data_IF_124985957030
#
_entry.id   IF_124985957030
#
_cell.length_a   1.000
_cell.length_b   1.000
_cell.length_c   1.000
_cell.angle_alpha   90.00
_cell.angle_beta   90.00
_cell.angle_gamma   90.00
#
_symmetry.space_group_name_H-M   'P 1'
#
loop_
_entity.id
_entity.type
_entity.pdbx_description
1 polymer ?
#
# COMPACT_ATOMS: atom_id res chain seq x y z
N UNK A 1 -1.41 1.61 12.23
CA UNK A 1 -1.42 2.90 12.79
C UNK A 1 -1.29 2.85 14.65
N UNK A 2 -2.00 2.14 15.35
CA UNK A 2 -2.30 2.74 16.65
C UNK A 2 -0.93 1.88 17.61
N UNK A 3 -0.35 1.02 16.78
CA UNK A 3 0.62 0.48 17.21
C UNK A 3 1.70 1.61 16.80
N UNK A 4 2.17 1.82 15.77
CA UNK A 4 3.19 3.10 15.45
C UNK A 4 3.38 4.15 16.19
N UNK A 5 1.85 4.60 16.71
CA UNK A 5 2.14 5.79 17.08
C UNK A 5 2.62 5.80 18.83
N UNK A 6 2.00 4.21 19.16
CA UNK A 6 2.48 4.22 20.42
C UNK A 6 4.04 4.21 20.47
N UNK A 7 4.72 3.27 19.48
CA UNK A 7 6.09 2.93 18.96
C UNK A 7 6.72 4.78 19.17
N UNK A 8 6.02 5.39 18.26
CA UNK A 8 6.62 6.86 18.29
C UNK A 8 6.73 7.20 19.48
N UNK A 9 5.26 7.56 20.50
CA UNK A 9 5.73 7.60 21.39
C UNK A 9 6.88 7.51 22.47
N UNK A 10 7.01 6.08 22.66
CA UNK A 10 8.07 5.44 23.76
C UNK A 10 9.67 5.98 23.04
N UNK A 11 9.40 6.24 21.74
CA UNK A 11 10.92 6.36 21.24
C UNK A 11 11.10 7.97 21.33
N UNK A 12 10.06 8.81 21.20
CA UNK A 12 10.23 10.23 22.09
C UNK A 12 10.56 10.06 23.58
N UNK A 13 9.50 9.72 24.43
CA UNK A 13 10.22 9.58 25.50
C UNK A 13 11.35 9.33 25.97
N UNK A 14 11.94 8.13 25.36
CA UNK A 14 13.67 8.07 25.34
C UNK A 14 14.46 9.03 25.33
N UNK A 15 14.15 9.75 24.43
CA UNK A 15 14.62 11.40 24.24
C UNK A 15 14.71 12.53 25.36
N UNK A 16 13.49 12.19 25.60
CA UNK A 16 12.88 13.24 26.50
C UNK A 16 12.11 14.15 26.25
N UNK A 17 11.36 13.90 25.50
CA UNK A 17 10.15 14.36 24.78
C UNK A 17 8.99 13.80 24.87
N UNK A 18 7.67 13.90 24.35
CA UNK A 18 6.37 13.81 24.64
C UNK A 18 5.19 13.78 23.59
N UNK A 19 4.15 12.85 23.26
CA UNK A 19 3.25 12.43 22.27
C UNK A 19 1.87 12.68 22.71
N UNK A 20 1.78 14.11 22.27
CA UNK A 20 0.17 14.34 22.57
C UNK A 20 -1.08 13.66 21.62
N UNK A 21 -1.62 12.49 21.80
CA UNK A 21 -2.95 12.38 21.11
C UNK A 21 -4.22 12.79 21.19
N UNK A 22 -4.67 13.21 19.73
CA UNK A 22 -5.62 14.28 19.82
C UNK A 22 -6.62 12.63 19.22
N UNK A 23 -7.95 13.03 19.85
CA UNK A 23 -9.12 12.30 19.33
C UNK A 23 -9.78 13.20 18.57
N UNK A 24 -10.24 14.39 18.65
CA UNK A 24 -10.36 15.41 17.78
C UNK A 24 -9.66 15.71 16.61
N UNK A 25 -10.64 16.37 15.34
CA UNK A 25 -9.38 16.67 14.06
C UNK A 25 -8.09 17.65 14.80
N UNK A 26 -7.53 17.71 13.93
CA UNK A 26 -6.00 18.79 14.26
C UNK A 26 -7.34 20.24 13.99
N UNK A 27 -8.06 20.52 13.14
CA UNK A 27 -8.95 21.81 13.34
C UNK A 27 -9.27 22.19 14.88
N UNK A 28 -9.24 21.74 15.48
CA UNK A 28 -9.43 21.99 17.23
C UNK A 28 -8.40 21.57 18.11
N UNK A 29 -8.00 20.48 17.50
CA UNK A 29 -6.49 20.04 19.27
C UNK A 29 -5.26 20.80 18.59
N UNK A 30 -5.02 21.67 17.23
CA UNK A 30 -3.88 22.08 17.10
C UNK A 30 -3.72 23.91 17.66
N UNK A 31 -5.41 24.46 17.39
CA UNK A 31 -5.46 25.49 17.42
C UNK A 31 -5.40 25.67 19.45
N UNK A 32 -6.07 24.43 20.60
CA UNK A 32 -6.21 24.40 21.53
C UNK A 32 -4.65 24.23 22.37
N UNK A 33 -3.60 23.49 21.21
CA UNK A 33 -2.24 23.41 21.91
C UNK A 33 -1.48 24.22 22.13
N UNK A 34 -1.82 25.55 20.67
CA UNK A 34 -0.97 26.68 20.67
C UNK A 34 -1.21 27.50 21.45
N UNK A 35 -2.38 27.80 21.62
CA UNK A 35 -3.05 28.67 22.86
C UNK A 35 -2.60 28.09 24.26
N UNK A 36 -1.70 26.60 24.95
CA UNK A 36 -2.08 26.40 25.48
C UNK A 36 -0.66 26.23 26.15
N UNK A 37 0.60 26.15 25.00
CA UNK A 37 2.01 25.83 25.59
C UNK A 37 2.60 27.36 24.79
N UNK A 38 2.02 28.37 24.24
CA UNK A 38 2.40 29.44 23.84
C UNK A 38 3.24 29.07 22.31
N UNK A 39 3.26 27.92 21.72
CA UNK A 39 3.58 27.86 20.29
C UNK A 39 3.57 29.20 19.34
N UNK A 40 4.99 29.31 19.32
CA UNK A 40 5.09 29.91 18.09
C UNK A 40 5.49 29.31 16.16
N UNK A 41 6.22 28.41 16.24
CA UNK A 41 6.21 27.49 15.24
C UNK A 41 5.72 25.91 15.27
N UNK A 42 4.94 25.37 13.94
CA UNK A 42 4.62 24.05 13.61
C UNK A 42 5.69 23.80 12.50
N UNK A 43 6.41 22.68 12.44
CA UNK A 43 6.91 21.52 11.89
C UNK A 43 6.27 20.65 11.56
N UNK A 44 6.50 20.19 10.47
CA UNK A 44 5.74 18.77 9.85
C UNK A 44 6.13 18.44 8.42
N UNK A 45 5.79 17.18 8.01
CA UNK A 45 6.40 16.86 7.15
C UNK A 45 5.15 17.19 5.67
N UNK A 46 5.45 17.60 4.46
CA UNK A 46 4.58 18.68 3.39
C UNK A 46 3.77 17.27 3.34
N UNK A 47 2.29 17.42 2.98
CA UNK A 47 1.53 16.64 2.51
C UNK A 47 1.14 17.21 1.08
N UNK A 48 0.63 16.39 0.28
CA UNK A 48 0.51 16.56 -1.33
C UNK A 48 -1.03 16.48 -2.26
N UNK A 49 -1.54 15.15 -1.10
CA UNK A 49 -3.29 15.10 -1.61
C UNK A 49 -4.17 16.17 -1.07
N UNK A 50 -5.28 16.42 -2.03
CA UNK A 50 -6.32 17.62 -1.95
C UNK A 50 -6.49 17.74 -0.79
N UNK A 51 -7.49 16.27 0.09
CA UNK A 51 -7.99 16.39 1.44
C UNK A 51 -7.06 16.81 2.72
N UNK A 52 -5.83 16.72 2.57
CA UNK A 52 -4.78 16.87 3.32
C UNK A 52 -4.29 18.58 3.36
N UNK A 53 -4.14 18.84 1.94
CA UNK A 53 -3.85 19.99 1.41
C UNK A 53 -4.90 21.16 2.21
N UNK A 54 -6.19 20.54 1.99
CA UNK A 54 -7.10 21.92 2.14
C UNK A 54 -7.10 22.08 3.95
N UNK A 55 -7.28 20.92 4.67
CA UNK A 55 -6.97 20.22 6.19
C UNK A 55 -6.09 21.71 6.48
N UNK A 56 -4.91 21.49 6.13
CA UNK A 56 -3.63 22.36 6.30
C UNK A 56 -3.79 23.62 6.17
N UNK A 57 -4.26 23.64 5.11
CA UNK A 57 -4.49 25.69 5.14
C UNK A 57 -5.37 25.96 5.88
N UNK A 58 -6.91 25.06 6.12
CA UNK A 58 -7.63 25.85 7.04
C UNK A 58 -7.45 25.76 8.32
N UNK A 59 -6.10 24.90 8.80
CA UNK A 59 -5.23 25.20 9.74
C UNK A 59 -4.59 26.34 10.01
N UNK A 60 -3.22 26.74 9.12
CA UNK A 60 -2.53 28.00 8.62
C UNK A 60 -3.45 29.03 9.25
N UNK A 61 -4.63 30.18 8.05
CA UNK A 61 -6.15 30.48 8.19
C UNK A 61 -6.35 30.82 9.45
N UNK A 62 -6.22 29.80 10.29
CA UNK A 62 -6.82 29.95 11.17
C UNK A 62 -6.12 30.43 12.70
N UNK A 63 -4.38 30.36 12.27
CA UNK A 63 -3.45 30.42 13.30
C UNK A 63 -2.57 31.14 12.10
N UNK A 64 -2.63 32.85 12.06
CA UNK A 64 -1.63 33.78 10.67
C UNK A 64 -0.56 33.81 11.91
N UNK A 65 -0.51 34.07 13.24
CA UNK A 65 0.48 34.37 14.22
C UNK A 65 1.32 33.27 14.52
N UNK A 66 1.34 31.49 13.93
CA UNK A 66 1.96 30.68 13.72
C UNK A 66 3.21 30.72 12.66
N UNK A 67 4.23 30.62 12.90
CA UNK A 67 5.20 30.03 11.61
C UNK A 67 5.27 28.85 11.30
N UNK A 68 4.92 28.46 10.04
CA UNK A 68 4.84 26.59 9.81
C UNK A 68 6.02 26.59 8.77
N UNK A 69 6.64 25.42 8.98
CA UNK A 69 7.47 25.09 8.12
C UNK A 69 7.44 23.49 7.88
N UNK A 70 7.06 23.12 6.59
CA UNK A 70 6.75 22.14 5.87
C UNK A 70 8.13 21.78 5.45
N UNK A 71 8.76 20.27 5.91
CA UNK A 71 9.58 19.44 5.28
C UNK A 71 9.24 18.28 4.26
N UNK A 72 9.79 18.29 3.02
CA UNK A 72 9.73 17.33 2.12
C UNK A 72 10.44 16.04 2.25
N UNK A 73 9.66 14.73 2.88
CA UNK A 73 10.21 13.68 3.17
C UNK A 73 9.78 12.46 2.84
N UNK A 74 9.00 12.60 1.98
CA UNK A 74 7.66 11.64 1.47
C UNK A 74 8.17 10.52 0.42
N UNK A 75 9.42 10.95 -0.27
CA UNK A 75 10.10 10.35 -1.53
C UNK A 75 11.39 9.95 -1.99
N UNK A 76 11.73 9.09 -2.49
CA UNK A 76 13.31 8.69 -2.37
C UNK A 76 14.17 9.82 -3.17
N UNK A 77 13.41 10.63 -4.05
CA UNK A 77 14.03 11.74 -4.79
C UNK A 77 13.16 12.95 -4.19
N UNK A 78 13.93 14.24 -4.02
CA UNK A 78 13.56 15.27 -3.27
C UNK A 78 12.81 15.92 -4.39
N UNK A 79 11.47 16.34 -4.23
CA UNK A 79 10.70 17.15 -5.42
C UNK A 79 11.28 18.54 -5.91
N UNK A 80 12.46 19.15 -5.40
CA UNK A 80 13.04 19.92 -6.03
C UNK A 80 14.53 19.45 -6.67
N UNK A 81 14.80 18.37 -6.72
CA UNK A 81 16.18 17.93 -7.16
C UNK A 81 15.72 17.42 -8.54
N UNK A 82 14.53 16.69 -8.70
CA UNK A 82 14.41 16.15 -10.00
C UNK A 82 14.35 17.29 -11.38
N UNK A 83 14.35 16.24 -12.80
CA UNK A 83 14.59 17.42 -13.58
C UNK A 83 13.11 18.05 -14.48
N UNK A 84 12.00 17.96 -13.55
CA UNK A 84 10.94 18.01 -13.91
C UNK A 84 10.67 19.27 -12.74
N UNK A 85 9.35 20.64 -13.33
CA UNK A 85 8.37 20.64 -12.18
C UNK A 85 7.15 19.78 -12.35
N UNK A 86 6.76 19.81 -11.09
CA UNK A 86 5.22 19.09 -10.83
C UNK A 86 4.70 19.17 -11.94
N UNK A 87 3.81 20.38 -12.46
CA UNK A 87 3.17 20.16 -13.76
C UNK A 87 3.59 20.11 -15.06
N UNK A 88 4.68 18.97 -14.96
CA UNK A 88 5.20 18.93 -16.12
C UNK A 88 6.22 17.32 -15.89
N UNK A 89 5.66 16.99 -15.01
CA UNK A 89 5.94 15.29 -14.61
C UNK A 89 5.29 14.55 -15.41
N UNK A 90 6.52 13.92 -16.52
CA UNK A 90 5.87 13.12 -17.34
C UNK A 90 4.63 12.27 -17.31
N UNK A 91 3.37 11.93 -17.88
CA UNK A 91 2.48 10.87 -18.32
C UNK A 91 3.24 9.49 -18.25
N UNK A 92 4.50 9.04 -18.31
CA UNK A 92 4.37 7.31 -18.52
C UNK A 92 5.82 7.42 -17.93
N UNK A 93 6.12 6.09 -16.89
CA UNK A 93 7.11 5.90 -15.44
C UNK A 93 8.34 5.97 -16.31
N UNK A 94 8.33 5.56 -17.87
CA UNK A 94 9.65 5.33 -18.84
C UNK A 94 10.46 7.15 -19.23
N UNK A 95 9.27 7.42 -19.42
CA UNK A 95 9.45 9.15 -19.67
C UNK A 95 10.20 9.47 -18.15
N UNK A 96 9.66 9.68 -17.01
CA UNK A 96 9.86 9.95 -15.18
C UNK A 96 11.54 9.21 -14.87
N UNK A 97 11.28 7.97 -15.20
CA UNK A 97 12.52 7.37 -14.34
C UNK A 97 13.90 7.61 -14.90
N UNK A 98 14.08 7.93 -16.36
CA UNK A 98 15.10 7.45 -17.14
C UNK A 98 15.83 8.92 -17.03
N UNK A 99 15.75 10.13 -17.27
CA UNK A 99 15.95 11.49 -16.70
C UNK A 99 15.93 11.57 -14.78
N UNK A 100 14.86 11.14 -14.67
CA UNK A 100 15.63 11.65 -13.10
C UNK A 100 16.69 10.19 -12.60
N UNK A 101 16.94 9.16 -13.27
CA UNK A 101 17.68 8.29 -12.52
C UNK A 101 19.52 8.77 -12.94
N UNK A 102 19.56 9.81 -14.46
CA UNK A 102 20.42 10.26 -14.97
C UNK A 102 21.00 11.72 -14.14
N UNK A 103 19.79 12.30 -13.82
CA UNK A 103 20.21 13.96 -13.54
C UNK A 103 20.01 14.47 -12.16
N UNK A 104 19.69 13.03 -11.19
CA UNK A 104 19.45 13.35 -9.66
C UNK A 104 19.71 12.49 -8.99
N UNK A 105 20.31 12.70 -7.71
CA UNK A 105 20.41 11.55 -6.39
C UNK A 105 19.07 11.74 -5.21
N UNK A 106 19.33 11.11 -4.72
CA UNK A 106 18.28 10.41 -3.71
C UNK A 106 19.44 11.43 -2.57
N UNK A 107 18.67 12.45 -1.82
CA UNK A 107 19.67 13.18 -0.72
C UNK A 107 20.03 11.97 0.48
N UNK A 108 20.79 12.61 1.16
CA UNK A 108 21.22 11.82 2.67
C UNK A 108 19.80 11.98 3.62
N UNK A 109 20.41 11.28 4.37
CA UNK A 109 18.93 10.74 5.78
C UNK A 109 19.67 12.04 6.85
N UNK A 110 18.72 12.83 7.01
CA UNK A 110 18.39 13.25 8.46
C UNK A 110 18.91 12.76 9.70
N UNK A 111 19.95 12.84 10.31
CA UNK A 111 20.60 12.22 12.00
C UNK A 111 19.75 12.32 12.51
N UNK A 112 19.34 11.48 13.38
CA UNK A 112 18.09 11.30 14.47
C UNK A 112 18.82 12.30 15.57
N UNK A 113 17.88 12.80 16.76
CA UNK A 113 18.30 13.77 17.38
C UNK A 113 18.80 12.98 19.04
N UNK A 114 19.79 13.18 18.95
CA UNK A 114 20.37 12.76 20.12
C UNK A 114 19.14 12.81 21.88
N UNK A 115 18.57 14.28 21.86
CA UNK A 115 17.93 14.17 23.26
C UNK A 115 16.72 15.69 22.69
N UNK A 116 15.62 15.91 23.30
CA UNK A 116 14.75 16.44 22.93
C UNK A 116 14.51 17.28 24.59
N UNK A 117 13.92 18.41 24.23
CA UNK A 117 13.67 19.54 25.48
C UNK A 117 12.19 19.49 25.74
N UNK A 118 11.58 18.29 26.00
CA UNK A 118 10.42 18.18 26.21
C UNK A 118 10.12 18.90 27.28
N UNK A 119 8.45 19.71 27.52
CA UNK A 119 7.52 20.18 27.93
C UNK A 119 7.71 19.30 29.27
N UNK A 120 7.51 20.03 30.31
CA UNK A 120 7.25 19.52 31.85
C UNK A 120 6.14 18.92 32.08
N UNK A 121 6.05 18.24 32.58
CA UNK A 121 4.55 17.89 33.40
C UNK A 121 3.04 17.15 32.64
N UNK A 122 3.72 17.16 31.26
CA UNK A 122 2.37 16.94 30.18
C UNK A 122 1.94 15.59 30.84
N UNK A 123 0.36 15.44 30.70
CA UNK A 123 -0.51 14.47 30.90
C UNK A 123 -0.15 13.31 29.72
N UNK A 124 0.32 12.07 29.84
CA UNK A 124 -0.51 11.37 28.79
C UNK A 124 -1.34 11.28 28.46
N UNK A 125 -2.05 11.32 26.98
CA UNK A 125 -2.90 11.26 26.99
C UNK A 125 -3.21 9.40 26.31
N UNK A 126 -3.95 8.90 26.26
CA UNK A 126 -3.66 7.37 26.10
C UNK A 126 -4.86 7.17 24.42
N UNK A 127 -3.53 5.80 23.77
CA UNK A 127 -4.33 6.15 22.40
C UNK A 127 -5.98 5.42 22.71
N UNK A 128 -6.62 6.54 22.00
CA UNK A 128 -7.89 6.65 21.61
C UNK A 128 -8.40 4.78 21.52
N UNK A 129 -10.00 4.37 22.41
CA UNK A 129 -10.06 2.74 22.47
C UNK A 129 -11.01 2.41 21.02
N UNK A 130 -10.88 1.72 20.74
CA UNK A 130 -11.21 0.88 19.86
C UNK A 130 -12.70 1.37 19.00
N UNK A 131 -13.48 1.36 20.15
CA UNK A 131 -14.96 1.59 20.39
C UNK A 131 -15.22 3.66 19.58
N UNK A 132 -14.12 4.02 19.77
CA UNK A 132 -14.10 5.62 19.29
C UNK A 132 -13.84 5.69 17.92
N UNK A 133 -13.73 4.96 17.18
CA UNK A 133 -13.67 4.74 16.07
C UNK A 133 -14.93 3.55 15.51
N UNK A 134 -15.57 3.07 16.10
CA UNK A 134 -17.26 2.49 15.98
C UNK A 134 -17.02 1.07 15.34
N UNK A 135 -15.59 0.20 16.12
CA UNK A 135 -15.31 -0.84 16.23
C UNK A 135 -15.24 -1.45 17.27
N UNK A 136 -16.23 -3.06 17.65
CA UNK A 136 -16.40 -3.75 18.84
C UNK A 136 -15.21 -4.09 19.40
N UNK A 137 -14.98 -4.39 20.69
CA UNK A 137 -14.16 -5.11 21.35
C UNK A 137 -13.19 -6.40 21.06
N UNK A 138 -14.48 -6.93 20.15
CA UNK A 138 -14.20 -8.44 19.62
C UNK A 138 -13.67 -8.15 18.49
N UNK A 139 -14.23 -7.38 17.68
CA UNK A 139 -13.66 -7.05 16.11
C UNK A 139 -11.62 -6.55 16.02
N UNK A 140 -12.00 -6.06 17.16
CA UNK A 140 -10.49 -5.37 17.47
C UNK A 140 -9.31 -6.68 17.87
N UNK A 141 -10.13 -6.92 18.78
CA UNK A 141 -9.28 -8.20 19.19
C UNK A 141 -9.07 -9.81 18.49
N UNK A 142 -9.93 -9.44 17.37
CA UNK A 142 -9.79 -10.78 16.49
C UNK A 142 -9.02 -10.00 15.56
N UNK A 143 -8.82 -8.75 15.09
CA UNK A 143 -7.69 -8.01 14.30
C UNK A 143 -6.29 -8.28 14.09
N UNK A 144 -5.85 -9.68 13.08
CA UNK A 144 -4.65 -9.58 13.50
C UNK A 144 -3.58 -9.05 11.99
N UNK A 145 -3.33 -7.64 12.06
CA UNK A 145 -2.50 -7.63 10.96
C UNK A 145 -1.34 -8.01 10.61
N UNK A 146 -1.06 -8.04 9.04
CA UNK A 146 0.04 -9.01 8.67
C UNK A 146 1.22 -8.79 8.88
N UNK A 147 1.45 -7.24 9.66
CA UNK A 147 2.69 -6.97 10.24
C UNK A 147 2.47 -6.21 11.89
N UNK A 148 3.47 -6.03 12.10
CA UNK A 148 3.80 -5.05 13.46
C UNK A 148 3.99 -3.86 13.41
N UNK A 149 3.35 -2.96 13.46
CA UNK A 149 3.25 -1.08 13.02
C UNK A 149 4.71 -0.61 13.59
N UNK A 150 5.14 0.19 13.43
CA UNK A 150 6.56 1.06 14.44
C UNK A 150 7.43 1.31 13.42
N UNK A 151 7.90 2.31 13.61
CA UNK A 151 9.65 2.52 13.24
C UNK A 151 10.69 1.36 13.58
N UNK A 152 10.73 0.72 14.66
CA UNK A 152 11.67 -0.20 15.28
C UNK A 152 10.93 -1.66 14.62
N UNK A 153 9.86 -1.98 14.29
CA UNK A 153 9.67 -3.05 13.26
C UNK A 153 9.91 -2.85 11.87
N UNK A 154 9.87 -2.19 11.18
CA UNK A 154 10.58 -1.36 10.03
C UNK A 154 11.85 -1.48 9.91
N UNK A 155 12.72 -0.77 11.02
CA UNK A 155 13.95 -1.21 11.06
C UNK A 155 14.68 -2.47 11.30
N UNK A 156 14.27 -3.15 12.28
CA UNK A 156 14.07 -4.44 12.73
C UNK A 156 13.80 -5.60 10.73
N UNK A 157 12.67 -5.11 10.24
CA UNK A 157 12.10 -5.63 8.95
C UNK A 157 13.06 -5.51 7.68
N UNK A 158 14.06 -4.52 7.58
CA UNK A 158 14.72 -4.19 7.08
C UNK A 158 16.19 -4.95 7.47
N UNK A 159 16.61 -4.86 8.25
CA UNK A 159 17.75 -5.53 8.56
C UNK A 159 17.46 -6.73 8.57
N UNK A 160 16.64 -7.97 8.83
CA UNK A 160 16.21 -8.96 8.70
C UNK A 160 16.11 -9.19 6.69
N UNK A 161 15.54 -8.90 6.33
CA UNK A 161 15.46 -8.47 4.56
C UNK A 161 16.88 -8.38 4.00
N UNK A 162 17.11 -7.23 4.38
CA UNK A 162 18.54 -7.49 4.03
C UNK A 162 19.81 -8.70 4.09
N UNK A 163 20.57 -8.06 5.95
CA UNK A 163 21.42 -8.39 6.00
C UNK A 163 21.47 -10.02 6.74
N UNK A 164 20.64 -10.15 7.40
CA UNK A 164 20.27 -11.49 8.29
C UNK A 164 19.54 -12.78 7.75
N UNK A 165 18.70 -12.61 6.27
CA UNK A 165 18.61 -13.86 5.70
C UNK A 165 18.76 -13.20 4.26
N UNK A 166 19.54 -12.14 3.53
CA UNK A 166 19.98 -12.02 2.20
C UNK A 166 18.68 -12.23 1.36
N UNK A 167 17.39 -11.96 1.63
CA UNK A 167 16.41 -12.39 0.63
C UNK A 167 16.57 -11.30 -0.57
N UNK A 168 16.94 -10.09 -0.58
CA UNK A 168 17.22 -8.77 -0.90
C UNK A 168 17.80 -9.32 -2.56
N UNK A 169 18.96 -10.31 -2.04
CA UNK A 169 19.19 -11.14 -3.55
C UNK A 169 18.80 -11.56 -4.21
N UNK A 170 17.34 -12.34 -3.79
CA UNK A 170 16.55 -12.95 -4.31
C UNK A 170 15.26 -12.31 -4.54
N UNK A 171 15.09 -10.67 -3.98
CA UNK A 171 13.54 -10.11 -4.74
C UNK A 171 12.81 -10.29 -6.36
N UNK A 172 14.00 -9.77 -7.20
CA UNK A 172 13.16 -9.98 -8.77
C UNK A 172 12.65 -11.70 -8.88
N UNK A 173 13.11 -12.41 -8.68
CA UNK A 173 12.41 -13.91 -8.56
C UNK A 173 11.25 -14.33 -7.84
N UNK A 174 11.67 -13.67 -6.32
CA UNK A 174 10.44 -13.94 -5.25
C UNK A 174 9.30 -13.23 -5.21
N UNK A 175 9.10 -11.75 -6.20
CA UNK A 175 8.10 -10.65 -5.35
C UNK A 175 6.98 -10.97 -6.31
N UNK A 176 6.73 -12.07 -7.06
CA UNK A 176 5.37 -12.48 -7.65
C UNK A 176 4.73 -13.53 -7.04
N UNK A 177 5.43 -14.01 -6.02
CA UNK A 177 4.72 -14.76 -5.41
C UNK A 177 3.33 -14.21 -4.31
N UNK A 178 2.28 -15.12 -3.80
CA UNK A 178 1.12 -14.61 -3.29
C UNK A 178 1.34 -14.65 -2.00
N UNK A 179 1.84 -15.70 -1.12
CA UNK A 179 2.09 -15.52 0.33
C UNK A 179 3.47 -15.86 1.02
N UNK A 180 3.60 -15.72 2.31
CA UNK A 180 4.57 -15.88 2.86
C UNK A 180 5.00 -14.23 3.25
N UNK A 181 6.33 -13.76 4.27
CA UNK A 181 6.89 -12.51 4.67
C UNK A 181 7.68 -12.82 3.70
N UNK A 182 8.79 -13.30 2.97
CA UNK A 182 10.08 -13.27 2.35
C UNK A 182 9.88 -13.37 1.12
N UNK A 183 8.59 -13.45 0.47
CA UNK A 183 8.60 -13.27 -1.21
C UNK A 183 8.93 -11.78 -1.68
N UNK A 184 9.05 -10.81 -0.36
CA UNK A 184 8.89 -9.29 -0.70
C UNK A 184 9.26 -8.47 0.49
N UNK A 185 9.85 -7.46 0.16
CA UNK A 185 10.53 -6.36 1.09
C UNK A 185 9.40 -6.42 2.75
N UNK A 186 8.05 -6.42 2.15
CA UNK A 186 6.82 -6.06 3.30
C UNK A 186 6.95 -4.57 3.80
N UNK A 187 7.80 -3.70 2.90
CA UNK A 187 8.14 -2.02 3.57
C UNK A 187 7.05 -1.55 3.14
N UNK A 188 5.67 -1.65 2.26
CA UNK A 188 4.90 -1.31 2.00
C UNK A 188 3.91 -0.12 3.37
N UNK A 189 3.75 -0.67 4.94
CA UNK A 189 2.97 -0.18 5.00
C UNK A 189 3.44 0.62 6.16
N UNK A 190 5.10 0.26 6.22
CA UNK A 190 5.77 1.23 6.99
C UNK A 190 6.41 2.35 6.19
N UNK A 191 6.54 1.75 5.11
CA UNK A 191 6.54 3.75 4.01
C UNK A 191 4.89 4.51 3.59
N UNK A 192 4.06 3.93 3.74
CA UNK A 192 2.80 4.51 3.94
C UNK A 192 2.22 5.28 5.32
N UNK A 193 2.89 5.19 6.41
CA UNK A 193 2.90 5.67 7.70
C UNK A 193 4.37 6.37 8.18
N UNK A 194 5.16 6.45 6.98
CA UNK A 194 6.37 6.96 7.34
C UNK A 194 7.33 6.70 8.10
N UNK A 195 6.95 5.42 8.91
CA UNK A 195 7.62 4.95 10.07
C UNK A 195 9.04 4.02 9.60
N UNK A 196 9.44 4.44 8.06
CA UNK A 196 10.66 4.38 7.64
C UNK A 196 10.69 5.08 6.34
N UNK A 197 11.99 5.80 5.88
CA UNK A 197 12.28 6.57 4.73
C UNK A 197 12.42 5.62 3.67
N UNK A 198 12.30 6.25 2.14
CA UNK A 198 12.53 5.61 1.09
C UNK A 198 13.78 5.94 1.17
N UNK A 199 14.81 6.93 1.86
CA UNK A 199 16.03 7.28 1.78
C UNK A 199 17.06 6.48 2.81
N UNK A 200 16.29 6.04 4.03
CA UNK A 200 17.38 4.81 4.93
C UNK A 200 17.06 3.79 3.74
N UNK A 201 15.78 2.93 3.60
CA UNK A 201 15.99 1.84 2.96
C UNK A 201 16.76 2.32 1.22
N UNK A 202 16.85 3.11 0.80
CA UNK A 202 17.90 3.04 -0.17
C UNK A 202 19.64 2.80 0.24
N UNK A 203 20.04 3.87 1.29
CA UNK A 203 21.48 3.70 1.86
C UNK A 203 21.65 2.15 2.53
N UNK A 204 20.58 1.49 2.93
CA UNK A 204 20.64 0.13 3.63
C UNK A 204 20.96 -0.51 2.25
N UNK A 205 20.46 -0.15 1.18
CA UNK A 205 20.17 -1.15 -0.18
C UNK A 205 22.09 -0.90 -1.00
N UNK A 206 22.48 0.09 -1.04
CA UNK A 206 23.41 0.99 -0.88
C UNK A 206 25.00 -0.01 -0.53
N UNK A 207 24.28 0.06 0.88
CA UNK A 207 25.82 -0.82 2.04
C UNK A 207 25.81 -2.49 1.78
N UNK A 208 24.66 -2.78 1.32
CA UNK A 208 24.25 -4.24 1.07
C UNK A 208 25.06 -4.73 -0.23
N UNK A 209 24.81 -3.88 -1.32
CA UNK A 209 25.50 -4.34 -2.71
C UNK A 209 27.31 -3.69 -2.62
N UNK A 210 27.60 -3.12 -1.63
CA UNK A 210 28.84 -2.85 -1.76
C UNK A 210 29.46 -4.34 0.00
N UNK A 211 28.68 -4.54 0.61
CA UNK A 211 29.31 -5.99 1.22
C UNK A 211 28.72 -7.28 1.01
N UNK A 212 27.88 -7.22 0.29
CA UNK A 212 27.45 -8.67 -0.11
C UNK A 212 27.35 -8.83 -1.77
N UNK A 213 26.59 -8.23 -2.14
CA UNK A 213 26.06 -8.41 -3.76
C UNK A 213 25.24 -7.29 -3.78
N UNK A 214 25.30 -6.82 -5.17
CA UNK A 214 25.22 -5.89 -6.35
C UNK A 214 24.19 -6.31 -7.50
N UNK A 215 22.79 -6.77 -7.32
CA UNK A 215 22.59 -7.54 -8.83
C UNK A 215 21.64 -6.77 -9.43
N UNK A 216 20.36 -7.61 -10.26
CA UNK A 216 19.03 -7.33 -10.85
C UNK A 216 18.17 -6.76 -9.55
N UNK A 217 18.67 -7.65 -8.62
CA UNK A 217 17.36 -8.13 -7.32
C UNK A 217 17.54 -6.63 -6.65
N UNK A 218 18.77 -6.41 -6.46
CA UNK A 218 18.91 -4.95 -5.48
C UNK A 218 18.48 -3.86 -6.13
N UNK A 219 18.45 -3.85 -7.80
CA UNK A 219 18.71 -2.46 -8.41
C UNK A 219 16.86 -2.44 -8.40
N UNK A 220 16.01 -3.93 -8.31
CA UNK A 220 14.42 -4.04 -8.69
C UNK A 220 14.05 -3.30 -7.25
N UNK A 221 14.65 -3.27 -5.86
CA UNK A 221 14.19 -2.93 -5.19
C UNK A 221 14.07 -1.63 -5.17
N UNK A 222 15.17 -0.76 -5.56
CA UNK A 222 14.90 0.80 -5.94
C UNK A 222 14.05 1.06 -6.76
N UNK A 223 13.76 0.15 -7.79
CA UNK A 223 13.29 0.56 -9.01
C UNK A 223 11.56 1.10 -8.47
N UNK A 224 11.31 -0.14 -7.88
CA UNK A 224 9.77 -0.08 -7.08
C UNK A 224 9.44 1.14 -6.28
N UNK A 225 10.73 1.58 -5.46
CA UNK A 225 10.51 2.80 -4.84
C UNK A 225 10.37 4.10 -5.38
N UNK A 226 11.44 4.19 -6.59
CA UNK A 226 11.32 5.09 -7.97
C UNK A 226 9.58 4.89 -8.43
N UNK A 227 9.02 4.06 -8.79
CA UNK A 227 7.28 3.82 -8.85
C UNK A 227 6.35 4.46 -7.93
N UNK A 228 6.61 4.10 -6.80
CA UNK A 228 5.90 5.04 -5.70
C UNK A 228 6.58 6.75 -6.26
N UNK A 229 7.35 7.17 -5.90
CA UNK A 229 7.74 8.30 -6.15
C UNK A 229 7.12 9.06 -7.53
N UNK A 230 7.18 8.53 -8.44
CA UNK A 230 6.45 8.63 -9.90
C UNK A 230 5.38 9.07 -9.64
N UNK A 231 4.26 8.12 -8.94
CA UNK A 231 2.87 8.02 -8.28
C UNK A 231 2.67 9.17 -7.81
N UNK A 232 3.30 9.92 -6.85
CA UNK A 232 3.67 10.87 -5.48
C UNK A 232 3.17 11.96 -6.66
N UNK A 233 4.43 12.21 -7.35
CA UNK A 233 4.79 13.63 -8.43
C UNK A 233 3.33 13.45 -9.15
N UNK A 234 3.25 12.02 -9.79
CA UNK A 234 1.95 12.53 -11.42
C UNK A 234 0.77 12.51 -10.46
N UNK A 235 0.74 12.03 -9.07
CA UNK A 235 -0.79 12.43 -8.11
C UNK A 235 -1.18 13.79 -7.95
N UNK A 236 0.42 14.45 -7.64
CA UNK A 236 0.21 15.85 -7.56
C UNK A 236 -0.22 16.87 -8.68
N UNK A 237 0.41 16.30 -10.16
CA UNK A 237 0.05 16.98 -11.59
C UNK A 237 -0.77 16.96 -11.64
N UNK A 238 -1.55 15.93 -11.64
CA UNK A 238 -3.38 15.59 -11.86
C UNK A 238 -4.21 16.02 -11.23
N UNK A 239 -3.55 16.12 -9.68
CA UNK A 239 -4.69 16.46 -8.83
C UNK A 239 -5.83 15.54 -8.71
N UNK A 240 -7.28 16.28 -8.07
CA UNK A 240 -8.24 15.63 -7.57
C UNK A 240 -9.07 14.75 -9.07
N UNK A 241 -8.54 14.86 -10.17
CA UNK A 241 -9.29 13.77 -11.66
C UNK A 241 -8.75 12.90 -11.42
N UNK A 242 -7.70 12.16 -10.50
CA UNK A 242 -7.11 11.27 -10.27
C UNK A 242 -8.41 10.34 -9.00
N UNK A 243 -9.45 10.65 -8.38
CA UNK A 243 -10.51 10.41 -7.59
C UNK A 243 -11.80 9.95 -8.61
N UNK A 244 -11.88 10.72 -9.80
CA UNK A 244 -13.07 10.52 -10.68
C UNK A 244 -12.81 9.46 -11.26
N UNK A 245 -14.41 8.87 -11.90
CA UNK A 245 -14.57 7.52 -12.64
C UNK A 245 -14.14 7.78 -13.62
N UNK A 246 -14.11 8.82 -14.38
CA UNK A 246 -13.49 8.62 -15.86
C UNK A 246 -11.41 8.69 -16.31
N UNK A 247 -11.63 9.01 -14.67
CA UNK A 247 -10.14 9.34 -14.33
C UNK A 247 -9.35 10.50 -15.08
N UNK A 248 -8.09 10.92 -15.07
CA UNK A 248 -7.20 11.89 -16.04
C UNK A 248 -7.49 11.59 -17.39
N UNK A 249 -7.79 10.41 -18.03
CA UNK A 249 -7.87 10.35 -19.56
C UNK A 249 -9.00 10.81 -19.79
N UNK A 250 -10.48 11.10 -18.90
CA UNK A 250 -11.33 11.44 -18.95
C UNK A 250 -12.36 10.38 -20.09
N UNK A 251 -11.75 9.09 -20.22
CA UNK A 251 -12.47 8.45 -21.08
C UNK A 251 -13.88 8.02 -20.08
N UNK A 252 -15.07 7.54 -21.41
CA UNK A 252 -16.26 7.07 -20.86
C UNK A 252 -16.01 5.76 -20.84
N UNK A 253 -16.15 4.99 -19.97
CA UNK A 253 -16.62 3.64 -20.10
C UNK A 253 -18.04 3.18 -19.42
N UNK A 254 -18.75 2.25 -19.79
CA UNK A 254 -20.40 1.88 -19.30
C UNK A 254 -19.46 0.92 -18.64
N UNK A 255 -20.48 0.97 -16.95
CA UNK A 255 -19.83 0.41 -16.32
C UNK A 255 -21.14 -0.41 -15.43
N UNK A 256 -21.42 -1.82 -15.50
CA UNK A 256 -22.66 -2.62 -15.11
C UNK A 256 -23.16 -2.37 -13.89
N UNK A 257 -22.08 -1.99 -12.45
CA UNK A 257 -22.12 -1.99 -11.46
C UNK A 257 -23.12 -2.26 -10.55
N UNK A 258 -23.32 -3.29 -11.19
CA UNK A 258 -23.65 -4.77 -9.91
C UNK A 258 -23.40 -4.96 -9.01
N UNK A 259 -24.12 -4.26 -7.50
CA UNK A 259 -23.67 -4.03 -6.48
C UNK A 259 -23.77 -5.56 -5.71
N UNK A 260 -24.31 -6.64 -6.35
CA UNK A 260 -24.67 -8.12 -5.94
C UNK A 260 -22.85 -8.65 -6.70
N UNK A 261 -22.46 -8.33 -7.79
CA UNK A 261 -21.07 -8.87 -8.41
C UNK A 261 -19.88 -8.12 -7.23
N UNK A 262 -20.53 -6.52 -7.04
CA UNK A 262 -19.55 -6.19 -6.18
C UNK A 262 -19.29 -6.90 -4.60
N UNK A 263 -20.66 -7.40 -3.88
CA UNK A 263 -20.32 -7.87 -2.67
C UNK A 263 -19.66 -9.12 -2.61
N UNK A 264 -19.93 -9.95 -3.80
CA UNK A 264 -19.08 -11.63 -3.70
C UNK A 264 -17.62 -11.13 -4.14
N UNK A 265 -17.27 -10.03 -4.53
CA UNK A 265 -15.74 -9.84 -4.81
C UNK A 265 -15.29 -9.16 -3.96
N UNK A 266 -15.78 -8.26 -3.36
CA UNK A 266 -14.99 -8.03 -1.94
C UNK A 266 -15.40 -8.97 -0.73
N UNK A 267 -16.19 -9.90 -0.71
CA UNK A 267 -16.20 -11.07 0.43
C UNK A 267 -15.34 -12.15 0.06
N UNK A 268 -14.58 -12.26 -1.06
CA UNK A 268 -13.78 -13.39 -1.79
C UNK A 268 -14.36 -14.88 -2.12
N UNK A 269 -16.13 -14.14 -2.48
CA UNK A 269 -16.87 -15.60 -2.95
C UNK A 269 -17.60 -15.23 -4.27
N UNK A 270 -16.60 -14.86 -5.49
CA UNK A 270 -16.61 -14.99 -6.64
C UNK A 270 -16.56 -16.17 -7.24
N UNK A 271 -16.35 -17.15 -6.92
CA UNK A 271 -16.30 -18.51 -7.38
C UNK A 271 -15.11 -18.52 -8.15
N UNK A 272 -14.15 -18.01 -7.85
CA UNK A 272 -12.95 -17.99 -8.79
C UNK A 272 -11.81 -18.17 -7.57
N UNK A 273 -10.93 -19.36 -7.55
CA UNK A 273 -10.51 -19.50 -6.08
C UNK A 273 -9.21 -18.30 -6.14
N UNK A 274 -8.68 -18.48 -7.42
CA UNK A 274 -7.43 -17.33 -7.26
C UNK A 274 -7.31 -15.82 -6.42
N UNK A 275 -8.90 -15.47 -7.22
CA UNK A 275 -9.57 -13.82 -7.08
C UNK A 275 -9.86 -14.02 -5.53
N UNK A 276 -10.36 -14.95 -4.81
CA UNK A 276 -11.49 -15.20 -3.64
C UNK A 276 -10.47 -15.43 -2.25
N UNK A 277 -8.91 -16.27 -2.80
CA UNK A 277 -8.07 -16.11 -1.94
C UNK A 277 -7.62 -15.16 -1.63
N UNK A 278 -7.07 -14.17 -2.67
CA UNK A 278 -6.51 -13.14 -2.22
C UNK A 278 -7.56 -11.86 -1.58
N UNK A 279 -8.35 -11.83 -1.81
CA UNK A 279 -10.03 -11.19 -1.06
C UNK A 279 -9.99 -11.82 0.31
N UNK A 280 -10.23 -12.67 0.61
CA UNK A 280 -9.97 -13.25 1.64
C UNK A 280 -8.91 -13.08 2.74
N UNK A 281 -7.62 -13.11 1.95
CA UNK A 281 -6.25 -12.49 2.72
C UNK A 281 -6.09 -10.94 3.01
N UNK A 282 -6.44 -10.32 1.67
CA UNK A 282 -6.74 -8.68 2.23
C UNK A 282 -7.91 -8.68 3.46
N UNK A 283 -9.14 -9.09 3.16
CA UNK A 283 -10.15 -9.21 4.37
C UNK A 283 -9.65 -9.16 6.02
N UNK A 284 -8.78 -10.30 5.81
CA UNK A 284 -8.56 -11.23 7.01
C UNK A 284 -7.09 -10.40 7.72
N UNK A 285 -6.07 -9.97 7.08
CA UNK A 285 -4.89 -9.12 6.94
C UNK A 285 -4.52 -7.81 7.02
N UNK A 286 -5.45 -7.43 5.86
CA UNK A 286 -4.94 -6.05 5.64
C UNK A 286 -4.20 -5.86 4.60
N UNK A 287 -3.51 -6.81 4.03
CA UNK A 287 -2.13 -6.94 3.48
C UNK A 287 -3.18 -7.78 1.90
N UNK A 288 -2.58 -7.20 0.80
CA UNK A 288 -2.60 -8.36 -0.85
C UNK A 288 -1.26 -8.38 -1.12
N UNK A 289 -0.73 -9.43 -1.73
CA UNK A 289 0.50 -9.60 -2.91
C UNK A 289 0.58 -8.32 -3.91
N UNK A 290 1.62 -7.84 -4.25
CA UNK A 290 1.34 -7.11 -5.57
C UNK A 290 0.47 -7.78 -6.59
N UNK A 291 0.56 -9.12 -7.08
CA UNK A 291 0.28 -10.33 -7.92
C UNK A 291 -1.15 -10.42 -7.50
N UNK A 292 -1.69 -10.39 -6.38
CA UNK A 292 -3.17 -10.16 -5.89
C UNK A 292 -3.56 -9.32 -6.43
N UNK A 293 -3.25 -8.08 -6.04
CA UNK A 293 -3.94 -6.46 -6.27
C UNK A 293 -4.16 -6.11 -7.49
N UNK A 294 -3.44 -6.69 -8.65
CA UNK A 294 -3.65 -6.45 -10.04
C UNK A 294 -4.53 -7.76 -10.54
N UNK A 295 -4.44 -8.71 -10.07
CA UNK A 295 -5.59 -9.55 -10.66
C UNK A 295 -6.73 -9.43 -9.99
N UNK A 296 -7.33 -8.72 -8.59
CA UNK A 296 -8.49 -8.42 -8.25
C UNK A 296 -8.95 -7.53 -8.90
N UNK A 297 -8.02 -6.08 -9.24
CA UNK A 297 -8.41 -5.11 -10.02
C UNK A 297 -8.63 -5.27 -11.17
N UNK A 298 -7.94 -6.12 -12.15
CA UNK A 298 -8.14 -6.46 -13.67
C UNK A 298 -9.64 -7.27 -13.43
N UNK A 299 -9.96 -8.35 -12.58
CA UNK A 299 -11.20 -8.86 -12.50
C UNK A 299 -12.59 -8.42 -12.39
N UNK A 300 -12.67 -7.15 -11.63
CA UNK A 300 -13.60 -6.39 -11.22
C UNK A 300 -13.49 -5.20 -12.06
N UNK A 301 -12.28 -4.70 -12.62
CA UNK A 301 -12.62 -3.95 -13.84
C UNK A 301 -13.11 -4.74 -15.42
N UNK A 302 -12.60 -5.63 -15.75
CA UNK A 302 -12.87 -6.38 -17.03
C UNK A 302 -13.73 -7.65 -17.04
N UNK A 303 -13.78 -8.35 -16.21
CA UNK A 303 -14.79 -9.38 -15.67
C UNK A 303 -16.09 -8.95 -15.49
N UNK A 304 -15.67 -8.05 -13.97
CA UNK A 304 -17.42 -7.75 -13.01
C UNK A 304 -18.11 -6.61 -14.13
N UNK A 305 -17.35 -5.42 -14.41
CA UNK A 305 -17.66 -4.41 -15.50
C UNK A 305 -18.20 -3.78 -14.23
N UNK A 306 -17.15 -3.78 -13.14
CA UNK A 306 -17.43 -2.59 -11.95
C UNK A 306 -16.60 -1.41 -11.99
N UNK A 307 -17.33 -0.70 -11.88
CA UNK A 307 -16.21 0.95 -11.26
C UNK A 307 -15.53 0.82 -10.40
N UNK A 308 -13.87 1.01 -11.27
CA UNK A 308 -12.69 0.90 -10.40
C UNK A 308 -12.87 2.10 -9.28
N UNK A 309 -13.43 2.86 -9.52
CA UNK A 309 -13.57 3.61 -8.20
C UNK A 309 -13.90 2.89 -6.72
N UNK A 310 -14.88 1.81 -6.82
CA UNK A 310 -15.22 1.12 -6.21
C UNK A 310 -14.73 0.54 -5.55
N UNK A 311 -13.44 -0.38 -6.42
CA UNK A 311 -12.49 -1.21 -5.94
C UNK A 311 -11.44 -0.27 -4.85
N UNK A 312 -10.73 0.83 -6.03
CA UNK A 312 -10.38 2.26 -4.78
C UNK A 312 -10.55 2.01 -3.33
N UNK A 313 -11.86 2.69 -3.50
CA UNK A 313 -12.28 2.18 -2.07
C UNK A 313 -12.13 1.57 -1.00
N UNK A 314 -12.77 0.40 -1.78
CA UNK A 314 -12.58 -1.05 -1.25
C UNK A 314 -10.97 -1.14 -0.57
N UNK A 315 -10.21 -0.89 -1.15
CA UNK A 315 -8.38 -1.12 -1.09
C UNK A 315 -8.13 -0.04 0.10
N UNK A 316 -8.71 0.82 -0.39
CA UNK A 316 -8.55 2.25 1.01
C UNK A 316 -9.09 1.79 2.07
N UNK A 317 -10.30 1.25 2.23
CA UNK A 317 -11.06 0.54 3.62
C UNK A 317 -9.73 -0.46 4.44
N UNK A 318 -9.22 -1.11 3.34
CA UNK A 318 -8.70 -2.57 3.99
C UNK A 318 -7.27 -2.86 4.25
N UNK A 319 -6.86 -2.16 2.92
CA UNK A 319 -4.91 -2.20 3.24
C UNK A 319 -3.99 -1.46 4.45
N UNK A 320 -3.69 -2.00 5.26
CA UNK A 320 -2.93 -1.53 6.05
C UNK A 320 -1.31 -1.09 5.22
N UNK A 321 -1.36 -0.64 4.39
CA UNK A 321 -0.11 0.15 3.37
C UNK A 321 -1.02 1.04 2.24
N UNK A 322 -2.21 1.13 2.33
CA UNK A 322 -2.80 2.13 1.66
C UNK A 322 -1.65 3.55 1.85
N UNK A 323 -1.72 4.33 0.82
CA UNK A 323 -0.91 5.70 0.46
C UNK A 323 -1.87 5.74 -0.83
N UNK A 324 -2.45 7.10 -1.14
CA UNK A 324 -3.42 7.76 -1.35
C UNK A 324 -3.01 7.89 -3.22
N UNK A 325 -1.72 7.72 -3.47
CA UNK A 325 -1.55 8.33 -4.63
C UNK A 325 -0.83 6.26 -5.51
N UNK A 326 -0.12 5.73 -4.57
CA UNK A 326 0.04 4.21 -4.98
C UNK A 326 -1.38 3.59 -5.34
N UNK A 327 -2.56 3.85 -4.39
CA UNK A 327 -3.54 2.73 -4.81
C UNK A 327 -4.33 3.52 -5.64
N UNK A 328 -4.63 4.83 -5.64
CA UNK A 328 -5.44 5.68 -6.82
C UNK A 328 -4.84 5.19 -8.08
N UNK A 329 -3.75 5.47 -8.09
CA UNK A 329 -3.19 5.54 -9.60
C UNK A 329 -2.84 3.87 -10.54
N UNK A 330 -2.65 3.24 -9.09
CA UNK A 330 -2.65 1.71 -9.56
C UNK A 330 -4.17 1.55 -10.29
N UNK A 331 -4.98 1.47 -9.72
CA UNK A 331 -6.30 1.65 -9.51
C UNK A 331 -6.92 2.23 -11.30
N UNK A 332 -6.54 3.48 -11.74
CA UNK A 332 -7.11 4.08 -12.77
C UNK A 332 -5.64 2.96 -13.68
N UNK A 333 -4.77 2.94 -13.55
CA UNK A 333 -3.40 2.20 -14.72
C UNK A 333 -4.37 0.81 -15.09
N UNK A 334 -5.13 0.08 -13.92
CA UNK A 334 -5.38 -1.00 -14.38
C UNK A 334 -6.68 -0.40 -15.15
N UNK A 335 -7.53 0.28 -14.75
CA UNK A 335 -8.85 0.99 -15.72
C UNK A 335 -8.19 1.45 -17.24
N UNK A 336 -7.29 2.07 -17.40
CA UNK A 336 -7.19 2.92 -18.60
C UNK A 336 -6.25 2.62 -19.17
N UNK A 337 -4.93 1.48 -18.73
CA UNK A 337 -3.88 1.74 -19.24
C UNK A 337 -2.94 0.44 -19.23
N UNK A 338 -3.28 -0.52 -18.35
CA UNK A 338 -3.07 -1.73 -18.55
C UNK A 338 -3.76 -2.88 -18.66
N UNK A 339 -3.39 -3.89 -19.66
CA UNK A 339 -3.58 -4.60 -20.34
C UNK A 339 -4.65 -5.79 -19.40
N UNK A 340 -5.53 -6.42 -19.29
CA UNK A 340 -6.36 -7.29 -19.17
C UNK A 340 -5.36 -8.76 -18.39
N UNK A 341 -5.89 -8.92 -17.42
CA UNK A 341 -5.23 -9.92 -16.48
C UNK A 341 -6.02 -11.71 -16.74
N UNK A 342 -6.29 -12.60 -17.29
CA UNK A 342 -6.85 -13.83 -17.01
C UNK A 342 -6.43 -14.53 -15.86
N UNK A 343 -7.71 -13.90 -14.57
CA UNK A 343 -7.31 -14.77 -13.72
C UNK A 343 -7.06 -16.81 -13.12
N UNK A 344 -7.65 -17.27 -14.31
CA UNK A 344 -7.11 -18.66 -14.17
C UNK A 344 -6.08 -19.19 -14.97
N UNK A 345 -5.58 -18.17 -16.17
CA UNK A 345 -4.37 -18.18 -16.31
C UNK A 345 -3.20 -18.08 -15.38
N UNK A 346 -3.66 -16.62 -14.76
CA UNK A 346 -2.51 -16.08 -13.85
C UNK A 346 -2.71 -17.62 -12.45
N UNK A 347 -3.15 -17.86 -11.96
CA UNK A 347 -3.51 -18.94 -11.50
C UNK A 347 -2.70 -20.29 -11.34
N UNK A 348 -3.08 -20.39 -12.67
CA UNK A 348 -1.68 -21.85 -13.29
C UNK A 348 -0.44 -20.95 -13.19
N UNK A 349 -0.26 -19.97 -14.45
CA UNK A 349 1.10 -18.99 -14.22
C UNK A 349 1.76 -19.12 -13.03
N UNK A 350 1.61 -18.91 -11.49
CA UNK A 350 2.09 -18.54 -10.64
C UNK A 350 1.78 -19.50 -9.48
N UNK A 351 1.42 -20.81 -10.22
CA UNK A 351 1.28 -21.86 -9.28
C UNK A 351 0.61 -21.82 -7.59
N UNK A 352 -0.95 -20.85 -7.67
CA UNK A 352 -1.27 -20.96 -6.75
C UNK A 352 -2.07 -21.68 -6.15
N UNK A 353 -2.06 -23.25 -6.39
CA UNK A 353 -2.36 -24.00 -5.84
C UNK A 353 -2.60 -24.31 -3.90
N UNK A 354 -1.43 -24.02 -3.44
CA UNK A 354 -1.05 -24.14 -2.23
C UNK A 354 -1.77 -22.95 -1.25
N UNK A 355 -1.58 -22.13 -2.06
CA UNK A 355 -2.19 -20.50 -1.86
C UNK A 355 -3.41 -20.37 -1.45
N UNK A 356 -4.42 -21.13 -2.61
CA UNK A 356 -5.53 -21.19 -2.42
C UNK A 356 -5.69 -22.39 -1.40
N UNK A 357 -5.19 -23.25 -1.21
CA UNK A 357 -5.42 -24.07 -0.11
C UNK A 357 -5.84 -23.92 1.00
N UNK A 358 -4.48 -22.86 1.58
CA UNK A 358 -4.24 -21.90 2.64
C UNK A 358 -5.68 -21.44 2.96
N UNK A 359 -6.07 -20.07 1.93
CA UNK A 359 -7.30 -19.11 2.10
C UNK A 359 -8.30 -19.40 2.24
N UNK A 360 -8.66 -21.05 1.36
CA UNK A 360 -9.86 -21.39 1.09
C UNK A 360 -10.00 -22.45 1.46
N UNK A 361 -10.44 -22.89 2.56
CA UNK A 361 -10.71 -24.41 3.48
C UNK A 361 -11.13 -25.66 2.55
N UNK A 362 -12.35 -25.05 2.35
CA UNK A 362 -13.26 -25.90 1.11
C UNK A 362 -12.49 -26.48 0.29
N UNK A 363 -11.68 -25.92 -0.30
CA UNK A 363 -10.37 -26.39 -1.18
C UNK A 363 -9.35 -27.13 -1.06
N UNK A 364 -8.84 -27.17 0.11
CA UNK A 364 -7.49 -27.76 0.94
C UNK A 364 -7.56 -28.99 0.36
N UNK A 365 -8.33 -29.70 0.41
CA UNK A 365 -8.13 -31.62 0.00
C UNK A 365 -8.05 -31.35 -1.42
N UNK A 366 -8.47 -30.63 -2.44
CA UNK A 366 -7.92 -31.22 -3.92
C UNK A 366 -7.05 -30.66 -4.39
N UNK A 367 -6.87 -32.00 -5.37
CA UNK A 367 -5.56 -32.06 -6.27
C UNK A 367 -5.14 -31.21 -6.87
N UNK A 368 -4.08 -30.72 -7.70
CA UNK A 368 -3.53 -29.56 -8.32
C UNK A 368 -4.48 -29.03 -9.66
N UNK A 369 -5.51 -29.81 -9.93
CA UNK A 369 -5.93 -29.48 -11.00
C UNK A 369 -7.59 -28.82 -10.71
N UNK A 370 -7.64 -29.62 -9.79
CA UNK A 370 -9.61 -29.13 -8.78
C UNK A 370 -9.67 -28.59 -8.25
N UNK A 371 -8.30 -27.88 -7.28
CA UNK A 371 -8.13 -26.39 -6.45
C UNK A 371 -8.17 -25.21 -7.67
N UNK A 372 -7.47 -25.29 -8.94
CA UNK A 372 -7.65 -24.20 -9.74
C UNK A 372 -9.11 -24.04 -10.47
N UNK A 373 -9.60 -25.03 -10.76
CA UNK A 373 -10.91 -24.89 -11.63
C UNK A 373 -12.15 -26.01 -11.22
N UNK A 374 -12.02 -25.73 -9.86
CA UNK A 374 -13.46 -26.46 -9.32
C UNK A 374 -14.85 -26.59 -10.04
N UNK A 375 -14.78 -25.36 -10.75
CA UNK A 375 -16.42 -25.62 -10.90
C UNK A 375 -16.10 -26.20 -12.23
N UNK A 376 -15.56 -27.22 -12.80
CA UNK A 376 -15.32 -28.14 -13.86
C UNK A 376 -16.01 -29.49 -13.10
N UNK A 377 -15.64 -29.56 -12.12
CA UNK A 377 -16.28 -30.70 -11.24
C UNK A 377 -17.27 -30.61 -10.66
N UNK A 378 -18.51 -31.33 -10.48
CA UNK A 378 -19.72 -31.61 -10.25
C UNK A 378 -19.84 -32.23 -8.59
N UNK A 379 -18.81 -32.61 -8.43
CA UNK A 379 -18.02 -33.26 -6.71
C UNK A 379 -17.62 -32.28 -5.98
N UNK A 380 -17.27 -31.27 -6.20
CA UNK A 380 -16.94 -30.15 -5.62
C UNK A 380 -17.83 -29.25 -4.78
N UNK A 381 -17.69 -29.08 -3.76
CA UNK A 381 -18.94 -28.43 -3.16
C UNK A 381 -18.14 -26.89 -2.94
N UNK A 382 -18.01 -25.93 -3.79
CA UNK A 382 -17.96 -24.80 -4.14
C UNK A 382 -18.63 -23.71 -4.55
N UNK A 383 -18.83 -22.49 -4.13
CA UNK A 383 -19.36 -21.63 -4.67
C UNK A 383 -19.24 -21.37 -6.39
N UNK A 384 -20.40 -21.49 -6.77
CA UNK A 384 -19.91 -21.03 -8.39
C UNK A 384 -19.88 -19.33 -8.71
N UNK A 385 -18.90 -19.96 -9.96
CA UNK A 385 -18.65 -18.55 -10.58
C UNK A 385 -19.72 -17.86 -10.93
N UNK A 386 -19.31 -16.39 -10.63
CA UNK A 386 -20.27 -15.36 -10.99
C UNK A 386 -20.19 -15.61 -12.48
N UNK A 387 -19.48 -15.59 -13.56
CA UNK A 387 -19.08 -16.05 -14.86
C UNK A 387 -18.22 -16.58 -15.37
N UNK A 388 -18.55 -17.97 -16.22
CA UNK A 388 -16.91 -18.28 -16.77
C UNK A 388 -17.29 -17.84 -17.94
N UNK A 389 -16.07 -16.85 -18.29
CA UNK A 389 -15.91 -16.04 -20.06
C UNK A 389 -15.44 -17.13 -21.00
N UNK A 390 -16.11 -17.14 -22.32
CA UNK A 390 -15.28 -18.10 -23.56
C UNK A 390 -13.60 -17.96 -23.52
N UNK A 391 -13.06 -16.27 -23.07
CA UNK A 391 -12.04 -15.96 -22.87
C UNK A 391 -10.78 -16.21 -22.02
N UNK A 392 -11.28 -17.59 -21.10
CA UNK A 392 -10.46 -18.63 -19.88
C UNK A 392 -10.68 -19.98 -20.49
N UNK A 393 -11.36 -20.16 -21.60
CA UNK A 393 -11.26 -21.32 -22.55
C UNK A 393 -9.88 -22.49 -22.13
N UNK A 394 -8.65 -21.34 -23.03
CA UNK A 394 -7.26 -21.53 -23.20
C UNK A 394 -6.76 -22.12 -21.57
N UNK A 395 -6.94 -21.32 -20.65
CA UNK A 395 -6.10 -21.41 -19.75
C UNK A 395 -6.89 -22.69 -18.62
N UNK A 396 -8.45 -22.76 -19.02
CA UNK A 396 -8.81 -23.84 -18.79
C UNK A 396 -8.26 -25.36 -19.24
N UNK A 397 -8.23 -25.48 -20.22
CA UNK A 397 -7.82 -26.44 -21.00
C UNK A 397 -6.20 -26.67 -20.58
N UNK A 398 -5.47 -25.56 -20.22
CA UNK A 398 -3.82 -26.22 -19.87
C UNK A 398 -3.69 -26.15 -18.49
N UNK A 399 -5.18 -26.11 -18.00
CA UNK A 399 -5.11 -26.83 -16.29
C UNK A 399 -5.31 -28.31 -16.45
N UNK A 400 -6.06 -28.34 -17.04
CA UNK A 400 -6.77 -30.12 -17.44
C UNK A 400 -5.65 -30.80 -17.85
N UNK A 401 -4.73 -30.82 -18.66
CA UNK A 401 -3.03 -31.35 -18.70
C UNK A 401 -1.89 -31.23 -17.27
N UNK A 402 -2.44 -30.53 -16.43
CA UNK A 402 -1.03 -31.10 -15.50
C UNK A 402 -0.84 -32.25 -15.25
N UNK A 403 -0.35 -32.79 -14.98
CA UNK A 403 0.26 -33.54 -14.60
C UNK A 403 -0.21 -33.94 -12.79
N UNK A 404 -1.01 -35.58 -12.25
CA UNK A 404 -1.57 -35.65 -11.64
C UNK A 404 -0.88 -35.93 -10.22
#
# INVERSE_FOLDING_TARGET
>A
MQQSVINLRGNLQHLGGHLIIGEKSAMITIPQLVKEFEVTDIYAEQEYAPFELDLVSEIMDRLPEIEFHFLWGKTLYHKDDIPFEISKIPLTSKAYRIPVAKKSSPRETISTPTSLNGVKNIKNIEFPSCSAYGFSKSEYEQSHPFLVGGEDAALERLEYYTFKSELLTGYRWSRNKSDGLDYSSKFSPYLALGCISPRQIYSRVKEYEEKVRKNQSTWWLIFELVWRDYFTFKGMRIGPSIFSTQGFKNKKIVWENDPGKFERWCQGNTGIPFIDAHMLQLNQTGYMSNRGRVNCASYLVHDLKINWTWGAAYFESKLIDYDVSSNWMNWHMQAFEIWYTNPVHQSNKYKAQDFIRLWIPELSKLNNIEVLIPWEFETINYIKPIEVYPKWNRAINLIKKIPI
#
